data_IF_902659446628
#
_entry.id   IF_902659446628
#
_cell.length_a   1.000
_cell.length_b   1.000
_cell.length_c   1.000
_cell.angle_alpha   90.00
_cell.angle_beta   90.00
_cell.angle_gamma   90.00
#
_symmetry.space_group_name_H-M   'P 1'
#
loop_
_entity.id
_entity.type
_entity.pdbx_description
1 polymer ?
#
# COMPACT_ATOMS: atom_id res chain seq x y z
N UNK A 1 17.79 -20.30 5.26
CA UNK A 1 18.89 -21.10 4.70
C UNK A 1 19.81 -22.03 5.73
N UNK A 2 19.60 -23.30 5.54
CA UNK A 2 19.83 -24.63 6.01
C UNK A 2 21.43 -23.93 6.67
N UNK A 3 21.43 -24.35 7.63
CA UNK A 3 23.18 -24.68 8.54
C UNK A 3 23.93 -25.20 7.05
N UNK A 4 25.19 -24.95 6.67
CA UNK A 4 26.02 -25.84 6.13
C UNK A 4 26.69 -27.42 7.25
N UNK A 5 26.54 -28.30 6.37
CA UNK A 5 26.70 -29.67 6.99
C UNK A 5 28.36 -28.93 7.44
N UNK A 6 28.43 -29.78 9.23
CA UNK A 6 29.58 -29.42 9.69
C UNK A 6 30.71 -30.43 9.41
N UNK A 7 31.02 -31.00 8.38
CA UNK A 7 32.12 -31.28 7.26
C UNK A 7 32.62 -30.09 6.25
N UNK A 8 30.69 -29.51 5.30
CA UNK A 8 31.11 -28.51 4.72
C UNK A 8 31.79 -27.07 5.55
N UNK A 9 31.72 -27.13 6.99
CA UNK A 9 32.15 -25.83 7.03
C UNK A 9 33.49 -26.29 7.79
N UNK A 10 34.06 -27.34 7.89
CA UNK A 10 35.54 -27.49 8.50
C UNK A 10 36.38 -27.67 7.14
N UNK A 11 35.81 -27.97 5.93
CA UNK A 11 36.41 -28.20 4.72
C UNK A 11 37.20 -26.70 4.24
N UNK A 12 35.93 -25.53 4.46
CA UNK A 12 35.98 -24.50 4.14
C UNK A 12 37.14 -23.32 4.65
N UNK A 13 36.61 -23.72 6.09
CA UNK A 13 37.86 -23.74 6.89
C UNK A 13 39.19 -23.93 6.90
N UNK A 14 39.55 -25.19 6.28
CA UNK A 14 40.54 -25.43 6.07
C UNK A 14 41.36 -25.04 5.36
N UNK A 15 40.37 -24.93 4.11
CA UNK A 15 41.22 -24.42 2.78
C UNK A 15 41.24 -22.42 2.90
N UNK A 16 40.50 -22.23 3.53
CA UNK A 16 40.95 -20.76 3.81
C UNK A 16 42.23 -20.80 5.18
N UNK A 17 42.44 -21.40 5.48
CA UNK A 17 43.43 -21.40 6.48
C UNK A 17 44.58 -22.06 5.44
N UNK A 18 44.56 -22.70 4.43
CA UNK A 18 45.59 -23.13 3.53
C UNK A 18 46.16 -22.04 2.27
N UNK A 19 45.08 -21.45 2.03
CA UNK A 19 45.20 -20.09 0.90
C UNK A 19 45.94 -18.78 1.96
N UNK A 20 45.42 -18.62 3.26
CA UNK A 20 46.09 -17.31 4.14
C UNK A 20 47.51 -18.19 4.20
N UNK A 21 48.19 -19.70 4.73
CA UNK A 21 49.06 -20.16 4.56
C UNK A 21 50.07 -19.76 3.44
N UNK A 22 49.21 -19.83 2.29
CA UNK A 22 49.91 -19.88 1.35
C UNK A 22 50.56 -18.66 0.83
N UNK A 23 49.74 -17.61 1.21
CA UNK A 23 49.68 -15.90 0.76
C UNK A 23 50.70 -15.35 1.76
N UNK A 24 50.81 -15.81 2.87
CA UNK A 24 51.98 -15.62 4.17
C UNK A 24 53.27 -15.88 3.13
N UNK A 25 53.32 -17.50 2.86
CA UNK A 25 54.36 -17.68 2.09
C UNK A 25 55.18 -16.96 0.68
N UNK A 26 54.11 -16.32 0.09
CA UNK A 26 54.16 -15.66 -1.07
C UNK A 26 55.26 -14.24 -0.38
N UNK A 27 54.42 -13.60 0.66
CA UNK A 27 54.25 -12.25 0.69
C UNK A 27 55.88 -11.97 2.06
N UNK A 28 56.40 -13.22 2.59
CA UNK A 28 57.08 -13.54 3.40
C UNK A 28 58.42 -13.18 2.26
N UNK A 29 58.62 -13.15 0.72
CA UNK A 29 59.48 -13.19 0.30
C UNK A 29 59.35 -11.49 -0.21
N UNK A 30 58.64 -11.00 -0.10
CA UNK A 30 58.60 -9.24 -0.06
C UNK A 30 59.21 -8.76 0.80
N UNK A 31 58.17 -8.80 2.23
CA UNK A 31 58.33 -8.89 3.70
C UNK A 31 57.97 -9.69 4.64
N UNK A 32 59.04 -10.30 4.79
CA UNK A 32 59.77 -10.86 6.15
C UNK A 32 58.36 -10.64 7.39
N UNK A 33 58.34 -9.82 7.81
CA UNK A 33 58.04 -9.28 8.94
C UNK A 33 56.30 -9.37 8.93
N UNK A 34 55.32 -9.68 8.34
CA UNK A 34 54.22 -9.82 7.64
C UNK A 34 53.80 -11.40 8.05
N UNK A 35 52.90 -11.51 9.84
CA UNK A 35 52.98 -12.55 10.77
C UNK A 35 51.82 -13.19 10.78
N UNK A 36 50.67 -12.14 10.94
CA UNK A 36 49.64 -12.43 10.81
C UNK A 36 48.12 -12.09 9.58
N UNK A 37 48.85 -10.63 9.49
CA UNK A 37 47.93 -10.45 8.49
C UNK A 37 47.32 -11.19 7.30
N UNK A 38 47.65 -12.09 6.58
CA UNK A 38 46.89 -13.22 5.51
C UNK A 38 45.76 -14.04 6.54
N UNK A 39 45.80 -14.30 7.68
CA UNK A 39 44.81 -15.19 8.49
C UNK A 39 43.84 -14.44 8.99
N UNK A 40 43.62 -12.81 8.64
CA UNK A 40 42.13 -12.40 9.18
C UNK A 40 40.97 -12.61 8.37
N UNK A 41 41.56 -12.50 7.00
CA UNK A 41 39.97 -12.63 5.95
C UNK A 41 40.05 -14.08 5.97
N UNK A 42 40.94 -14.98 6.40
CA UNK A 42 40.25 -16.56 6.85
C UNK A 42 39.71 -16.47 7.95
N UNK A 43 39.91 -15.86 8.89
CA UNK A 43 39.17 -15.66 10.23
C UNK A 43 37.19 -15.18 9.91
N UNK A 44 37.03 -14.30 8.98
CA UNK A 44 36.38 -13.45 8.51
C UNK A 44 35.32 -14.32 7.81
N UNK A 45 36.25 -14.94 6.36
CA UNK A 45 34.97 -15.78 5.80
C UNK A 45 34.62 -17.39 6.75
N UNK A 46 35.84 -17.81 7.29
CA UNK A 46 35.38 -19.21 8.36
C UNK A 46 34.18 -18.61 9.43
N UNK A 47 34.13 -17.84 9.46
CA UNK A 47 33.30 -17.13 10.97
C UNK A 47 32.18 -16.90 9.83
N UNK A 48 31.90 -16.57 8.85
CA UNK A 48 30.73 -15.80 7.89
C UNK A 48 29.79 -17.42 7.31
N UNK A 49 31.05 -18.31 7.14
CA UNK A 49 30.31 -19.59 6.54
C UNK A 49 30.26 -20.48 7.26
N UNK A 50 31.10 -20.37 8.35
CA UNK A 50 31.22 -21.52 9.68
C UNK A 50 30.21 -21.61 10.78
N UNK A 51 30.47 -20.44 11.33
CA UNK A 51 29.70 -19.56 12.05
C UNK A 51 30.94 -19.65 13.53
N UNK A 52 30.53 -19.15 14.05
CA UNK A 52 30.87 -18.93 15.42
C UNK A 52 32.31 -19.46 16.23
N UNK A 53 31.72 -20.99 16.24
CA UNK A 53 32.50 -22.32 16.58
C UNK A 53 34.15 -22.41 15.92
N UNK A 54 33.60 -22.09 14.09
CA UNK A 54 34.82 -22.41 12.98
C UNK A 54 35.55 -21.43 13.23
N UNK A 55 35.23 -20.29 13.37
CA UNK A 55 35.52 -18.79 13.56
C UNK A 55 36.85 -18.54 14.43
N UNK A 56 36.38 -18.88 15.64
CA UNK A 56 37.00 -19.32 16.83
C UNK A 56 38.43 -20.49 16.69
N UNK A 57 37.57 -21.37 16.42
CA UNK A 57 38.78 -22.66 15.41
C UNK A 57 39.83 -22.05 14.86
N UNK A 58 39.59 -21.36 13.72
CA UNK A 58 40.45 -20.78 12.62
C UNK A 58 41.18 -19.40 13.35
N UNK A 59 41.09 -18.92 14.10
CA UNK A 59 41.94 -17.54 14.70
C UNK A 59 42.83 -18.23 15.64
N UNK A 60 42.30 -19.44 16.30
CA UNK A 60 43.41 -20.11 17.16
C UNK A 60 44.46 -21.10 16.06
N UNK A 61 43.95 -21.81 15.11
CA UNK A 61 45.20 -22.44 14.51
C UNK A 61 45.81 -21.05 13.36
N UNK A 62 45.13 -20.02 12.96
CA UNK A 62 45.83 -18.98 12.31
C UNK A 62 47.11 -18.28 13.17
N UNK A 63 46.97 -18.21 14.59
CA UNK A 63 47.50 -17.87 15.43
C UNK A 63 48.24 -18.78 15.37
N UNK A 64 48.49 -19.51 15.97
CA UNK A 64 49.64 -21.11 16.05
C UNK A 64 50.59 -21.09 14.77
N UNK A 65 49.93 -20.70 14.06
CA UNK A 65 50.43 -20.97 12.35
C UNK A 65 51.65 -19.34 12.03
N UNK A 66 50.73 -18.58 12.35
CA UNK A 66 51.04 -16.98 12.89
C UNK A 66 52.51 -16.85 13.47
N UNK A 67 52.62 -17.52 14.58
CA UNK A 67 53.83 -17.66 16.00
C UNK A 67 54.62 -18.66 15.25
N UNK A 68 54.45 -19.83 14.85
CA UNK A 68 55.14 -21.12 14.89
C UNK A 68 56.26 -20.70 13.61
N UNK A 69 55.23 -20.21 12.43
CA UNK A 69 56.21 -19.99 10.99
C UNK A 69 57.37 -19.24 11.15
N UNK A 70 58.08 -18.81 12.16
CA UNK A 70 58.62 -17.28 11.68
C UNK A 70 59.82 -17.64 10.85
N UNK A 71 60.36 -16.99 10.31
CA UNK A 71 61.46 -17.15 9.71
C UNK A 71 62.98 -16.25 10.50
N UNK A 72 64.14 -16.69 10.06
CA UNK A 72 65.45 -15.89 10.89
C UNK A 72 65.38 -14.88 11.15
N UNK A 73 64.11 -13.64 10.51
CA UNK A 73 64.81 -12.38 10.80
C UNK A 73 63.83 -11.63 12.22
N UNK A 74 63.13 -12.71 13.02
CA UNK A 74 61.97 -12.70 13.46
C UNK A 74 61.91 -11.49 15.11
N UNK A 75 61.07 -10.67 15.40
CA UNK A 75 61.38 -9.94 16.42
C UNK A 75 61.65 -10.51 17.32
N UNK A 76 61.82 -9.79 18.73
CA UNK A 76 61.67 -10.16 20.14
C UNK A 76 60.57 -10.99 20.09
N UNK A 77 60.61 -12.40 21.49
CA UNK A 77 60.04 -13.09 21.68
C UNK A 77 58.33 -11.76 22.36
N UNK A 78 59.10 -10.83 22.89
CA UNK A 78 57.89 -10.05 23.57
C UNK A 78 57.10 -9.60 22.47
N UNK A 79 57.61 -9.20 21.20
CA UNK A 79 57.29 -8.65 20.00
C UNK A 79 55.81 -9.32 19.47
N UNK A 80 56.42 -10.72 19.19
CA UNK A 80 55.39 -11.78 18.84
C UNK A 80 54.23 -12.14 19.67
N UNK A 81 54.59 -11.70 20.86
CA UNK A 81 53.35 -12.03 21.69
C UNK A 81 52.57 -10.91 21.62
N UNK A 82 52.84 -9.63 21.82
CA UNK A 82 52.24 -8.44 21.61
C UNK A 82 51.56 -8.91 20.37
N UNK A 83 51.71 -8.81 19.30
CA UNK A 83 51.20 -9.31 17.81
C UNK A 83 50.43 -10.56 17.83
N UNK A 84 50.50 -11.37 18.89
CA UNK A 84 49.23 -12.42 18.68
C UNK A 84 48.36 -11.96 19.65
N UNK A 85 48.53 -11.31 20.85
CA UNK A 85 47.35 -10.82 21.39
C UNK A 85 46.94 -9.76 20.48
N UNK A 86 47.15 -8.97 19.67
CA UNK A 86 46.46 -8.20 18.93
C UNK A 86 45.32 -8.94 17.72
N UNK A 87 46.22 -9.74 17.28
CA UNK A 87 45.59 -11.03 16.45
C UNK A 87 44.12 -11.35 17.10
N UNK A 88 44.60 -12.38 17.92
CA UNK A 88 43.52 -12.32 18.78
C UNK A 88 42.08 -11.75 19.37
N UNK A 89 42.36 -10.59 19.86
CA UNK A 89 41.30 -9.45 20.03
C UNK A 89 40.71 -8.99 18.69
N UNK A 90 41.53 -8.96 17.58
CA UNK A 90 40.85 -7.87 16.90
C UNK A 90 40.44 -9.68 15.74
N UNK A 91 40.51 -10.72 16.13
CA UNK A 91 39.74 -11.78 15.33
C UNK A 91 38.46 -12.05 16.50
N UNK A 92 38.61 -11.74 17.71
CA UNK A 92 37.91 -11.96 18.72
C UNK A 92 36.43 -11.01 18.35
N UNK A 93 37.12 -9.53 17.93
CA UNK A 93 35.54 -8.65 17.70
C UNK A 93 35.68 -8.72 16.18
N UNK A 94 36.08 -8.73 15.11
CA UNK A 94 36.01 -9.58 13.99
C UNK A 94 34.35 -10.75 14.07
N UNK A 95 34.72 -11.81 15.15
CA UNK A 95 33.61 -12.98 15.19
C UNK A 95 32.28 -12.46 15.90
N UNK A 96 32.80 -11.27 16.11
CA UNK A 96 31.64 -10.71 17.92
C UNK A 96 30.60 -9.85 16.59
N UNK A 97 31.54 -9.33 15.64
CA UNK A 97 30.63 -8.29 14.59
C UNK A 97 29.85 -8.90 13.42
N UNK A 98 30.78 -10.02 13.00
CA UNK A 98 30.15 -10.67 12.12
C UNK A 98 28.78 -11.15 12.83
N UNK A 99 28.85 -12.35 13.68
CA UNK A 99 27.57 -12.76 14.55
C UNK A 99 26.82 -11.95 14.88
N UNK A 100 26.94 -10.43 15.37
CA UNK A 100 26.04 -9.25 15.62
C UNK A 100 25.12 -8.53 14.25
N UNK A 101 25.84 -8.64 13.45
CA UNK A 101 25.51 -8.43 12.18
C UNK A 101 24.10 -9.52 11.28
N UNK A 102 24.89 -11.15 11.55
CA UNK A 102 23.89 -12.00 11.02
C UNK A 102 22.70 -11.77 12.24
N UNK A 103 22.44 -11.77 13.14
CA UNK A 103 21.47 -12.09 14.29
C UNK A 103 20.82 -10.33 13.90
N UNK A 104 21.14 -9.66 13.48
CA UNK A 104 20.33 -7.85 13.07
C UNK A 104 19.80 -8.58 11.88
N UNK A 105 20.83 -9.49 10.90
CA UNK A 105 19.63 -9.72 9.81
C UNK A 105 18.63 -10.60 9.53
N UNK A 106 18.72 -11.56 10.61
CA UNK A 106 17.81 -12.89 10.28
C UNK A 106 16.95 -12.35 11.24
N UNK A 107 16.99 -10.61 12.28
CA UNK A 107 15.32 -10.75 12.90
C UNK A 107 14.92 -9.41 12.09
N UNK A 108 15.56 -8.67 11.08
CA UNK A 108 14.82 -7.89 9.87
C UNK A 108 13.91 -8.96 9.02
N UNK A 109 14.49 -10.00 8.56
CA UNK A 109 14.07 -11.20 7.28
C UNK A 109 12.73 -11.91 8.75
N UNK A 110 12.47 -11.94 9.61
CA UNK A 110 11.97 -12.64 10.34
C UNK A 110 10.37 -11.81 10.50
N UNK A 111 11.40 -10.17 10.59
CA UNK A 111 10.13 -9.22 10.83
C UNK A 111 9.40 -9.09 9.54
N UNK A 112 10.04 -8.65 8.41
CA UNK A 112 9.66 -8.49 7.34
C UNK A 112 8.94 -9.59 6.61
N UNK A 113 8.71 -10.97 7.14
CA UNK A 113 8.19 -12.12 6.90
C UNK A 113 6.75 -12.01 7.16
N UNK A 114 6.58 -11.31 8.78
CA UNK A 114 5.60 -11.46 9.54
C UNK A 114 4.67 -10.14 8.63
N UNK A 115 4.96 -9.18 8.56
CA UNK A 115 4.89 -8.10 7.74
C UNK A 115 3.97 -8.44 6.80
N UNK A 116 4.56 -9.10 5.58
CA UNK A 116 4.19 -9.36 4.13
C UNK A 116 2.95 -10.51 4.69
N UNK A 117 3.40 -10.96 5.85
CA UNK A 117 1.71 -12.27 5.98
C UNK A 117 0.63 -11.59 6.77
N UNK A 118 1.20 -10.74 7.68
CA UNK A 118 -0.28 -9.64 7.88
C UNK A 118 -0.82 -9.13 6.95
N UNK A 119 -0.08 -8.68 5.99
CA UNK A 119 -0.86 -7.71 4.96
C UNK A 119 -1.64 -9.04 4.16
N UNK A 120 -1.00 -9.80 3.67
CA UNK A 120 -1.93 -11.10 3.18
C UNK A 120 -3.05 -10.99 4.03
N UNK A 121 -3.35 -11.29 5.10
CA UNK A 121 -4.18 -12.11 6.01
C UNK A 121 -5.56 -10.51 6.07
N UNK A 122 -4.34 -9.38 5.93
CA UNK A 122 -5.60 -8.13 5.89
C UNK A 122 -6.34 -8.31 4.44
N UNK A 123 -5.57 -8.55 3.68
CA UNK A 123 -5.82 -8.43 2.23
C UNK A 123 -7.61 -9.28 1.92
N UNK A 124 -6.78 -10.84 2.55
CA UNK A 124 -7.82 -11.55 2.10
C UNK A 124 -9.14 -11.32 3.57
N UNK A 125 -9.34 -10.93 4.40
CA UNK A 125 -10.11 -10.48 5.34
C UNK A 125 -10.93 -9.14 4.80
N UNK A 126 -10.38 -8.14 4.32
CA UNK A 126 -11.33 -7.40 3.85
C UNK A 126 -12.02 -7.97 2.20
N UNK A 127 -11.25 -8.67 1.49
CA UNK A 127 -11.88 -9.33 0.57
C UNK A 127 -13.46 -10.10 0.83
N UNK A 128 -13.30 -11.16 1.95
CA UNK A 128 -14.35 -11.76 2.80
C UNK A 128 -15.23 -10.59 2.79
N UNK A 129 -15.02 -9.66 3.95
CA UNK A 129 -15.87 -9.22 3.94
C UNK A 129 -16.98 -7.90 2.78
N UNK A 130 -16.16 -7.58 2.12
CA UNK A 130 -16.46 -6.90 0.85
C UNK A 130 -17.69 -8.04 0.13
N UNK A 131 -16.96 -9.37 -0.14
CA UNK A 131 -18.00 -10.31 -0.52
C UNK A 131 -19.25 -10.69 0.35
N UNK A 132 -18.79 -10.45 1.51
CA UNK A 132 -20.24 -10.69 2.68
C UNK A 132 -21.44 -9.63 2.24
N UNK A 133 -20.84 -8.33 2.36
CA UNK A 133 -21.69 -7.37 2.14
C UNK A 133 -22.87 -7.61 1.09
N UNK A 134 -21.85 -7.40 -0.42
CA UNK A 134 -22.01 -7.82 -1.82
C UNK A 134 -23.52 -8.69 -1.83
N UNK A 135 -22.86 -9.77 -0.89
CA UNK A 135 -24.22 -10.97 -0.27
C UNK A 135 -25.44 -10.42 0.18
N UNK A 136 -25.06 -9.58 1.01
CA UNK A 136 -25.91 -9.08 1.87
C UNK A 136 -26.87 -7.75 1.38
N UNK A 137 -26.21 -6.82 0.03
CA UNK A 137 -27.31 -6.33 -0.83
C UNK A 137 -28.01 -6.99 -1.74
N UNK A 138 -27.47 -7.93 -2.14
CA UNK A 138 -27.97 -8.93 -3.01
C UNK A 138 -29.76 -9.71 -2.34
N UNK A 139 -29.39 -9.94 -1.43
CA UNK A 139 -30.32 -10.52 -0.50
C UNK A 139 -31.54 -9.24 -0.12
N UNK A 140 -31.38 -8.34 0.31
CA UNK A 140 -31.94 -7.29 0.62
C UNK A 140 -32.63 -6.66 -0.64
N UNK A 141 -31.81 -6.89 -1.86
CA UNK A 141 -32.57 -6.59 -3.24
C UNK A 141 -33.76 -7.13 -3.50
N UNK A 142 -33.27 -8.87 -3.62
CA UNK A 142 -34.63 -9.55 -3.99
C UNK A 142 -35.47 -9.60 -2.56
N UNK A 143 -35.51 -9.71 -1.37
CA UNK A 143 -36.68 -9.22 -0.09
C UNK A 143 -37.19 -8.01 -1.01
N UNK A 144 -36.89 -6.91 -0.73
CA UNK A 144 -37.22 -5.63 -1.55
C UNK A 144 -38.11 -6.26 -2.43
N UNK A 145 -37.66 -6.58 -3.74
CA UNK A 145 -38.29 -7.31 -5.29
C UNK A 145 -39.16 -7.60 -4.77
N UNK A 146 -39.50 -8.64 -3.95
CA UNK A 146 -40.68 -9.78 -3.55
C UNK A 146 -42.01 -8.70 -2.67
N UNK A 147 -41.52 -8.46 -1.45
CA UNK A 147 -42.32 -7.16 -0.87
C UNK A 147 -42.65 -6.35 -1.78
N UNK A 148 -42.42 -5.84 -2.57
CA UNK A 148 -42.58 -4.53 -3.50
C UNK A 148 -43.51 -5.10 -5.12
N UNK A 149 -43.75 -6.58 -4.85
CA UNK A 149 -44.48 -7.10 -6.75
C UNK A 149 -45.59 -5.93 -6.76
N UNK A 150 -46.58 -5.54 -5.56
CA UNK A 150 -47.82 -5.31 -6.05
C UNK A 150 -47.28 -3.49 -6.18
N UNK A 151 -46.52 -2.99 -5.83
CA UNK A 151 -46.16 -1.80 -5.57
C UNK A 151 -45.20 -1.07 -6.99
N UNK A 152 -44.99 -1.17 -8.20
CA UNK A 152 -44.17 -1.20 -9.59
C UNK A 152 -43.45 0.03 -9.13
N UNK A 153 -44.53 1.36 -9.05
CA UNK A 153 -43.86 2.51 -8.92
C UNK A 153 -42.91 2.96 -7.98
N UNK A 154 -43.33 2.00 -6.73
CA UNK A 154 -41.95 2.40 -5.45
C UNK A 154 -41.01 1.55 -6.23
N UNK A 155 -40.62 0.36 -6.36
CA UNK A 155 -40.10 -0.53 -7.15
C UNK A 155 -38.59 0.28 -7.94
N UNK A 156 -39.52 0.49 -8.84
CA UNK A 156 -39.11 1.51 -10.19
C UNK A 156 -37.97 3.14 -9.34
N UNK A 157 -38.19 3.32 -8.04
CA UNK A 157 -37.57 4.44 -7.53
C UNK A 157 -36.62 3.75 -6.66
N UNK A 158 -36.55 2.56 -6.30
CA UNK A 158 -35.60 2.09 -4.90
C UNK A 158 -34.43 1.40 -5.78
N UNK A 159 -35.15 0.60 -6.45
CA UNK A 159 -34.01 -0.61 -7.31
C UNK A 159 -32.92 0.41 -7.78
N UNK A 160 -32.20 1.18 -8.61
CA UNK A 160 -31.98 2.34 -8.96
C UNK A 160 -30.82 2.55 -8.29
N UNK A 161 -31.35 2.74 -6.67
CA UNK A 161 -30.58 3.06 -5.84
C UNK A 161 -29.50 2.12 -5.39
N UNK A 162 -30.05 1.24 -4.98
CA UNK A 162 -29.62 -0.04 -4.47
C UNK A 162 -28.59 -0.42 -5.43
N UNK A 163 -28.52 -0.01 -7.07
CA UNK A 163 -27.38 -0.35 -7.74
C UNK A 163 -26.04 0.33 -7.81
N UNK A 164 -26.48 1.98 -7.84
CA UNK A 164 -25.85 2.70 -7.38
C UNK A 164 -25.02 2.65 -6.19
N UNK A 165 -25.44 2.34 -5.14
CA UNK A 165 -24.54 1.78 -4.14
C UNK A 165 -24.23 0.62 -3.86
N UNK A 166 -24.74 -0.44 -4.65
CA UNK A 166 -23.78 -1.63 -4.78
C UNK A 166 -22.17 -1.44 -6.07
N UNK A 167 -22.22 -0.45 -7.01
CA UNK A 167 -21.23 0.18 -7.44
C UNK A 167 -20.79 0.82 -6.89
N UNK A 168 -20.71 1.77 -6.29
CA UNK A 168 -19.91 2.69 -5.17
C UNK A 168 -18.83 2.01 -4.55
N UNK A 169 -20.01 0.79 -3.64
CA UNK A 169 -18.65 0.04 -2.80
C UNK A 169 -18.56 -0.91 -3.50
N UNK A 170 -17.89 -1.25 -5.31
CA UNK A 170 -17.16 -1.90 -5.90
C UNK A 170 -16.27 -0.87 -6.43
N UNK A 171 -16.41 -0.08 -6.71
CA UNK A 171 -15.18 1.20 -6.54
C UNK A 171 -14.59 1.49 -5.39
N UNK A 172 -15.31 1.56 -4.30
CA UNK A 172 -14.39 1.79 -3.04
C UNK A 172 -13.44 0.14 -2.91
N UNK A 173 -13.77 -0.80 -2.96
CA UNK A 173 -13.03 -1.94 -3.19
C UNK A 173 -11.88 -1.81 -3.14
N UNK A 174 -11.90 -1.39 -5.19
CA UNK A 174 -10.98 -1.14 -5.70
C UNK A 174 -9.74 -0.82 -5.06
N UNK A 175 -9.94 0.22 -3.82
CA UNK A 175 -8.70 1.57 -3.07
C UNK A 175 -8.48 0.52 -1.92
N UNK A 176 -8.75 -0.45 -1.42
CA UNK A 176 -8.78 -1.05 0.01
C UNK A 176 -9.64 -0.62 0.77
N UNK A 177 -10.90 -0.21 0.31
CA UNK A 177 -12.22 -0.30 1.13
C UNK A 177 -12.07 1.57 1.67
N UNK A 178 -10.54 2.17 1.67
CA UNK A 178 -10.77 3.45 2.08
C UNK A 178 -11.65 4.40 1.13
N UNK A 179 -11.85 4.67 0.26
CA UNK A 179 -12.66 5.76 -0.46
C UNK A 179 -12.32 5.50 -2.22
N UNK A 180 -12.60 5.99 -3.06
CA UNK A 180 -12.61 6.51 -4.07
C UNK A 180 -12.36 7.93 -5.05
N UNK A 181 -11.67 8.27 -5.80
CA UNK A 181 -11.40 9.29 -6.91
C UNK A 181 -12.87 10.26 -7.04
N UNK A 182 -12.90 10.89 -6.92
CA UNK A 182 -14.56 11.71 -7.41
C UNK A 182 -15.33 11.55 -8.71
N UNK A 183 -13.95 11.92 -9.45
CA UNK A 183 -13.76 11.66 -10.78
C UNK A 183 -14.31 10.50 -11.43
N UNK A 184 -13.71 8.97 -10.97
CA UNK A 184 -13.99 7.83 -10.88
C UNK A 184 -15.81 7.88 -10.53
N UNK A 185 -16.17 8.26 -9.25
CA UNK A 185 -17.83 7.90 -8.99
C UNK A 185 -18.48 8.82 -10.11
N UNK A 186 -18.27 10.24 -10.44
CA UNK A 186 -18.60 10.58 -11.24
C UNK A 186 -19.03 10.01 -12.70
N UNK A 187 -17.75 9.31 -13.38
CA UNK A 187 -17.64 8.66 -14.42
C UNK A 187 -18.96 7.47 -14.44
N UNK A 188 -18.64 6.62 -13.20
CA UNK A 188 -19.45 5.56 -12.85
C UNK A 188 -21.05 5.82 -13.10
N UNK A 189 -21.61 6.89 -12.61
CA UNK A 189 -23.42 7.30 -12.54
C UNK A 189 -23.53 7.78 -13.80
N UNK A 190 -22.66 8.82 -14.21
CA UNK A 190 -22.67 9.15 -15.86
C UNK A 190 -22.04 8.65 -17.24
N UNK A 191 -21.72 7.65 -16.91
CA UNK A 191 -21.18 6.63 -18.38
C UNK A 191 -22.30 6.46 -19.24
N UNK A 192 -23.32 6.38 -18.43
CA UNK A 192 -24.59 5.65 -19.17
C UNK A 192 -25.20 6.78 -20.12
N UNK A 193 -24.96 7.80 -20.14
CA UNK A 193 -25.50 8.82 -20.82
C UNK A 193 -24.54 9.60 -22.05
N UNK A 194 -23.23 8.82 -22.25
CA UNK A 194 -22.40 8.93 -23.36
C UNK A 194 -21.42 10.51 -22.87
N UNK A 195 -20.32 9.99 -23.03
CA UNK A 195 -19.18 10.92 -22.56
C UNK A 195 -19.20 12.31 -23.37
N UNK A 196 -19.47 12.42 -24.90
CA UNK A 196 -19.71 13.31 -25.24
C UNK A 196 -20.58 14.68 -24.55
N UNK A 197 -21.74 14.38 -23.69
CA UNK A 197 -22.62 15.07 -23.43
C UNK A 197 -22.49 15.76 -21.56
N UNK A 198 -20.74 15.69 -21.20
CA UNK A 198 -21.13 15.94 -20.09
C UNK A 198 -19.60 16.55 -19.88
N UNK A 199 -18.76 17.30 -19.05
CA UNK A 199 -17.74 17.76 -18.63
C UNK A 199 -17.59 17.60 -17.38
N UNK A 200 -16.29 17.23 -17.05
CA UNK A 200 -15.78 17.05 -15.21
C UNK A 200 -14.97 18.23 -15.20
N UNK A 201 -14.83 19.36 -14.41
CA UNK A 201 -14.05 20.21 -14.10
C UNK A 201 -13.44 19.88 -12.80
N UNK A 202 -12.02 19.83 -12.28
CA UNK A 202 -11.53 19.82 -11.17
C UNK A 202 -10.51 18.90 -10.71
N UNK A 203 -9.37 19.04 -9.75
CA UNK A 203 -8.54 18.27 -9.34
C UNK A 203 -8.71 16.67 -8.75
N UNK A 204 -8.03 16.12 -9.13
CA UNK A 204 -7.52 14.86 -8.67
C UNK A 204 -8.11 15.07 -7.26
N UNK A 205 -8.91 14.42 -6.61
CA UNK A 205 -9.48 14.53 -4.77
C UNK A 205 -10.08 13.07 -4.85
N UNK A 206 -9.38 12.62 -3.37
CA UNK A 206 -9.78 11.23 -2.60
C UNK A 206 -10.98 11.70 -1.85
N UNK A 207 -11.83 11.20 -2.23
CA UNK A 207 -13.39 10.66 -1.55
C UNK A 207 -13.26 9.42 -0.27
N UNK A 208 -13.24 9.85 0.99
CA UNK A 208 -13.53 8.60 2.11
C UNK A 208 -14.15 8.03 2.05
N UNK A 209 -15.06 6.90 2.29
CA UNK A 209 -15.73 6.08 1.44
C UNK A 209 -17.42 6.43 2.15
N UNK A 210 -17.03 6.49 3.57
CA UNK A 210 -18.96 7.69 4.03
C UNK A 210 -19.22 8.57 3.24
N UNK A 211 -18.27 9.70 2.64
CA UNK A 211 -18.62 10.45 1.60
C UNK A 211 -18.87 10.44 0.35
N UNK A 212 -18.13 9.19 -0.14
CA UNK A 212 -18.60 8.45 -1.42
C UNK A 212 -19.82 8.26 -1.46
N UNK A 213 -20.22 7.02 -0.64
CA UNK A 213 -21.36 6.84 -0.62
C UNK A 213 -22.70 7.69 -1.09
N UNK A 214 -22.26 8.70 0.29
CA UNK A 214 -23.42 10.05 0.11
C UNK A 214 -23.37 10.82 -1.21
N UNK A 215 -22.35 11.19 -1.35
CA UNK A 215 -21.93 11.61 -3.25
C UNK A 215 -22.48 10.73 -4.17
N UNK A 216 -22.38 9.62 -4.09
CA UNK A 216 -23.09 8.62 -5.18
C UNK A 216 -24.59 8.50 -5.06
N UNK A 217 -24.81 8.60 -4.34
CA UNK A 217 -26.74 8.79 -3.91
C UNK A 217 -27.11 10.05 -4.70
N UNK A 218 -26.45 11.22 -4.34
CA UNK A 218 -26.62 12.51 -4.90
C UNK A 218 -26.55 12.20 -6.02
N UNK A 219 -25.25 12.40 -6.54
CA UNK A 219 -25.17 12.15 -8.25
C UNK A 219 -26.09 11.06 -9.05
N UNK A 220 -26.11 10.05 -8.41
CA UNK A 220 -27.58 9.27 -9.33
C UNK A 220 -28.75 9.60 -9.18
N UNK A 221 -29.20 10.09 -8.39
CA UNK A 221 -30.36 11.02 -8.62
C UNK A 221 -30.52 12.39 -9.03
N UNK A 222 -29.28 13.09 -9.58
CA UNK A 222 -29.38 14.16 -10.25
C UNK A 222 -28.99 13.44 -11.84
N UNK A 223 -28.42 12.36 -12.05
CA UNK A 223 -27.87 11.99 -13.63
C UNK A 223 -29.32 11.42 -13.97
N UNK A 224 -29.82 10.54 -12.88
CA UNK A 224 -31.61 10.13 -13.76
C UNK A 224 -32.73 11.18 -14.06
N UNK A 225 -32.66 12.28 -12.76
CA UNK A 225 -33.86 13.65 -13.20
C UNK A 225 -32.67 14.43 -14.55
N UNK A 226 -31.55 14.68 -14.59
CA UNK A 226 -31.47 14.90 -15.95
C UNK A 226 -31.64 14.02 -17.09
N UNK A 227 -32.01 12.53 -16.83
CA UNK A 227 -32.06 11.50 -17.77
C UNK A 227 -33.96 12.06 -18.24
N UNK A 228 -34.60 11.94 -17.03
CA UNK A 228 -35.80 12.03 -17.53
C UNK A 228 -36.56 13.41 -17.68
N UNK A 229 -36.17 14.20 -16.88
CA UNK A 229 -36.92 15.81 -17.22
C UNK A 229 -35.47 17.15 -17.51
N UNK A 230 -34.06 16.69 -17.51
CA UNK A 230 -33.15 17.84 -17.66
C UNK A 230 -32.58 17.41 -18.82
N UNK A 231 -30.79 17.72 -18.90
CA UNK A 231 -30.66 17.85 -19.87
C UNK A 231 -30.27 16.73 -20.63
N UNK A 232 -29.95 15.82 -19.97
CA UNK A 232 -29.95 14.16 -20.86
C UNK A 232 -31.36 13.78 -21.46
N UNK A 233 -32.17 13.89 -20.78
CA UNK A 233 -33.75 14.15 -22.33
C UNK A 233 -33.78 14.61 -23.38
N UNK A 234 -32.86 15.76 -23.97
CA UNK A 234 -32.98 16.41 -24.75
C UNK A 234 -31.66 16.02 -25.84
N UNK A 235 -31.57 16.40 -26.80
CA UNK A 235 -30.70 15.66 -27.75
C UNK A 235 -29.32 16.70 -27.97
N UNK A 236 -29.84 18.15 -27.38
CA UNK A 236 -28.84 19.07 -27.37
C UNK A 236 -27.93 19.30 -25.92
N UNK A 237 -28.86 18.67 -24.94
CA UNK A 237 -28.54 18.99 -23.93
C UNK A 237 -27.02 18.46 -23.43
N UNK A 238 -26.42 19.34 -22.53
CA UNK A 238 -25.15 19.54 -21.69
C UNK A 238 -25.35 19.49 -20.32
N UNK A 239 -24.08 19.17 -19.67
CA UNK A 239 -24.35 18.85 -18.26
C UNK A 239 -22.56 19.24 -17.75
N UNK A 240 -22.42 20.22 -17.15
CA UNK A 240 -21.15 20.70 -16.52
C UNK A 240 -20.53 20.39 -15.10
N UNK A 241 -19.77 19.41 -14.67
CA UNK A 241 -19.81 19.34 -13.15
C UNK A 241 -18.26 19.66 -13.03
N UNK A 242 -18.33 20.04 -11.54
CA UNK A 242 -17.20 21.37 -11.55
C UNK A 242 -17.08 21.01 -9.90
N UNK A 243 -15.35 20.61 -9.40
CA UNK A 243 -15.60 20.78 -8.18
C UNK A 243 -13.76 21.40 -7.73
N UNK A 244 -14.16 22.28 -6.46
CA UNK A 244 -13.03 22.73 -5.62
C UNK A 244 -13.18 22.16 -4.62
N UNK A 245 -11.79 22.13 -3.57
CA UNK A 245 -11.59 22.37 -2.06
C UNK A 245 -11.23 23.21 -2.00
N UNK A 246 -11.56 24.06 -0.65
CA UNK A 246 -11.13 25.50 -0.05
C UNK A 246 -11.61 25.11 1.48
N UNK A 247 -10.38 24.93 2.47
CA UNK A 247 -10.61 25.43 3.80
C UNK A 247 -11.31 23.79 4.66
N UNK A 248 -11.02 22.75 4.12
CA UNK A 248 -11.17 21.48 4.03
C UNK A 248 -13.17 21.66 3.64
N UNK A 249 -13.46 22.31 3.25
CA UNK A 249 -14.66 21.99 2.01
C UNK A 249 -14.76 21.54 0.95
N UNK A 250 -15.10 20.96 0.53
CA UNK A 250 -15.44 20.42 -0.97
C UNK A 250 -16.76 21.06 -1.12
N UNK A 251 -16.96 22.15 -2.70
CA UNK A 251 -17.69 22.59 -3.45
C UNK A 251 -17.86 22.24 -4.47
N UNK A 252 -19.16 21.42 -5.36
CA UNK A 252 -19.70 20.61 -5.96
C UNK A 252 -20.33 21.70 -6.71
N UNK A 253 -20.25 21.94 -7.97
CA UNK A 253 -21.64 22.52 -9.07
C UNK A 253 -22.16 21.65 -10.03
N UNK A 254 -23.20 21.86 -10.60
CA UNK A 254 -23.63 20.64 -11.26
C UNK A 254 -25.18 21.65 -12.25
N UNK A 255 -24.40 21.97 -13.12
CA UNK A 255 -24.68 22.73 -14.69
C UNK A 255 -25.62 22.00 -15.49
N UNK A 256 -26.75 21.91 -15.61
CA UNK A 256 -27.29 21.51 -17.17
C UNK A 256 -27.91 22.36 -17.68
N UNK A 257 -27.51 22.10 -19.18
CA UNK A 257 -28.07 23.76 -20.24
C UNK A 257 -28.61 22.62 -21.05
N UNK A 258 -29.14 23.59 -21.86
CA UNK A 258 -29.98 23.20 -23.64
C UNK A 258 -31.30 21.82 -22.98
N UNK A 259 -31.41 21.60 -21.62
CA UNK A 259 -32.25 20.89 -21.52
C UNK A 259 -34.32 21.34 -21.55
N UNK A 260 -34.93 20.52 -21.89
CA UNK A 260 -36.51 21.34 -21.46
C UNK A 260 -36.26 22.28 -20.70
N UNK A 261 -37.74 23.19 -21.43
CA UNK A 261 -37.52 24.16 -20.06
C UNK A 261 -38.64 23.39 -18.79
N UNK A 262 -38.21 23.78 -17.96
CA UNK A 262 -38.54 23.10 -16.83
C UNK A 262 -40.33 23.93 -16.14
N UNK A 263 -41.02 22.94 -16.41
CA UNK A 263 -42.12 23.68 -16.22
C UNK A 263 -42.69 23.46 -14.28
N UNK A 264 -43.48 23.44 -14.11
CA UNK A 264 -44.23 24.14 -12.40
C UNK A 264 -43.26 22.53 -11.84
N UNK A 265 -42.91 23.50 -11.09
CA UNK A 265 -42.32 22.40 -9.52
C UNK A 265 -43.35 21.70 -9.40
N UNK A 266 -43.57 20.40 -9.16
CA UNK A 266 -44.34 19.45 -8.02
C UNK A 266 -44.05 19.07 -6.78
N UNK A 267 -45.09 18.68 -6.47
CA UNK A 267 -44.30 18.61 -4.93
C UNK A 267 -42.91 18.26 -4.62
N UNK A 268 -42.37 18.52 -3.48
CA UNK A 268 -40.78 17.75 -3.30
C UNK A 268 -41.00 16.19 -3.33
N UNK A 269 -40.54 15.43 -4.29
CA UNK A 269 -40.60 13.98 -4.27
C UNK A 269 -39.22 13.41 -3.28
N UNK A 270 -39.23 11.94 -3.41
CA UNK A 270 -38.16 11.46 -2.41
C UNK A 270 -36.69 12.04 -2.62
N UNK A 271 -36.70 11.84 -4.28
CA UNK A 271 -35.45 12.31 -4.43
C UNK A 271 -34.50 13.80 -3.65
N UNK A 272 -35.36 15.12 -3.90
CA UNK A 272 -35.54 16.06 -3.22
C UNK A 272 -35.00 16.16 -1.85
N UNK A 273 -35.60 15.35 -1.49
CA UNK A 273 -35.46 15.31 0.46
C UNK A 273 -33.94 14.62 0.72
N UNK A 274 -34.05 13.11 -0.45
CA UNK A 274 -32.22 12.90 -0.56
C UNK A 274 -31.16 13.95 -0.37
N UNK A 275 -31.22 14.41 -1.50
CA UNK A 275 -30.92 16.03 -2.36
C UNK A 275 -30.33 16.80 -0.73
N UNK A 276 -31.27 17.23 -0.05
CA UNK A 276 -31.40 18.04 1.25
C UNK A 276 -30.50 17.50 1.97
N UNK A 277 -30.69 15.96 2.67
CA UNK A 277 -30.13 15.33 3.12
C UNK A 277 -28.59 14.79 3.48
N UNK A 278 -28.47 14.03 2.51
CA UNK A 278 -27.79 13.14 2.25
C UNK A 278 -26.02 13.53 2.77
N UNK A 279 -26.03 15.18 2.56
CA UNK A 279 -24.51 15.81 3.35
C UNK A 279 -24.85 16.31 4.49
N UNK A 280 -25.98 16.22 5.22
CA UNK A 280 -25.58 16.79 6.92
C UNK A 280 -25.13 15.98 7.81
N UNK A 281 -24.40 14.42 7.55
CA UNK A 281 -23.57 13.58 8.50
C UNK A 281 -21.86 14.76 7.86
N UNK A 282 -21.52 15.06 6.93
CA UNK A 282 -20.70 15.95 6.88
C UNK A 282 -20.50 17.60 6.72
N UNK A 283 -21.46 18.16 7.79
CA UNK A 283 -21.63 19.54 7.90
C UNK A 283 -22.08 20.61 6.46
N UNK A 284 -23.12 19.22 5.56
CA UNK A 284 -23.07 19.61 4.41
C UNK A 284 -24.47 19.91 3.98
N UNK A 285 -24.00 21.08 3.15
CA UNK A 285 -25.44 21.59 2.44
C UNK A 285 -26.21 20.88 0.64
N UNK A 286 -26.64 20.90 -0.16
CA UNK A 286 -27.14 20.99 -1.15
C UNK A 286 -28.48 22.01 -1.47
N UNK A 287 -28.06 23.41 -2.45
CA UNK A 287 -28.93 23.91 -2.93
C UNK A 287 -29.12 23.77 -4.66
N UNK A 288 -30.61 23.62 -5.00
CA UNK A 288 -31.25 23.32 -6.10
C UNK A 288 -31.75 24.67 -6.74
N UNK A 289 -31.22 25.33 -7.73
CA UNK A 289 -31.87 25.96 -8.37
C UNK A 289 -32.39 25.65 -9.85
N UNK A 290 -33.70 26.25 -10.13
CA UNK A 290 -34.78 25.27 -11.77
C UNK A 290 -33.93 26.70 -12.17
N UNK A 291 -33.56 26.93 -13.24
CA UNK A 291 -33.62 28.09 -14.45
C UNK A 291 -34.06 27.64 -16.12
N UNK A 292 -34.46 28.77 -16.03
CA UNK A 292 -35.25 28.33 -17.90
C UNK A 292 -34.45 27.53 -18.67
N UNK A 293 -32.62 27.36 -18.29
CA UNK A 293 -31.96 26.86 -19.34
C UNK A 293 -31.90 25.96 -18.61
N UNK A 294 -31.99 24.77 -17.17
CA UNK A 294 -31.39 24.04 -16.52
C UNK A 294 -31.61 23.99 -15.38
N UNK A 295 -31.00 22.78 -14.50
CA UNK A 295 -30.71 23.08 -13.49
C UNK A 295 -29.18 23.67 -12.57
N UNK A 296 -29.59 24.03 -12.03
CA UNK A 296 -28.39 24.82 -11.01
C UNK A 296 -28.40 23.89 -9.61
N UNK A 297 -27.33 23.36 -9.83
CA UNK A 297 -27.18 22.61 -7.99
C UNK A 297 -26.04 23.15 -7.58
N UNK A 298 -25.63 23.37 -6.62
CA UNK A 298 -24.90 23.57 -5.66
C UNK A 298 -24.43 22.41 -4.19
N UNK A 299 -23.43 21.79 -4.19
CA UNK A 299 -23.38 20.82 -3.04
C UNK A 299 -21.51 21.38 -2.43
N UNK A 300 -22.44 21.44 -0.84
CA UNK A 300 -20.90 22.06 -0.35
C UNK A 300 -20.59 20.57 1.34
N UNK A 301 -20.05 20.21 1.27
CA UNK A 301 -19.37 19.52 3.07
C UNK A 301 -18.15 20.02 2.76
N UNK A 302 -17.91 19.30 4.29
CA UNK A 302 -16.72 19.03 5.20
C UNK A 302 -16.47 17.39 4.70
N UNK A 303 -14.69 17.65 4.34
CA UNK A 303 -14.30 16.43 3.92
C UNK A 303 -13.89 15.70 4.89
N UNK A 304 -14.29 14.70 5.67
CA UNK A 304 -13.60 13.92 7.04
C UNK A 304 -12.07 13.43 7.40
N UNK A 305 -11.64 14.07 7.93
CA UNK A 305 -10.25 13.48 7.86
C UNK A 305 -10.23 12.29 8.08
N UNK A 306 -9.55 11.61 7.63
CA UNK A 306 -9.48 9.66 7.97
C UNK A 306 -8.43 9.73 8.66
#
# INVERSE_FOLDING_TARGET
MSQPSLFFSIGFAASCIAVATAARWCLALIRPDVFFTPYFPAVVFATAFGGFRIGIATALVGGTLGATLSFSDAPSDFARMVLLIIFLIVSSLTIWGVQHYRSIASNQREVSKRLIQEEEYRKLVVDELQHRLKNKLSTIHAVLHQVLQDQPKIWASIDPRIRALSATDDLIAKVDGSGCDIKDLLLSELGPYGHVRFTLNGNSLFLPAKLAVSLALIFHELATNAGKYGAFSSARGLLQVSWSVSDDRLNITWDETEGPVVGAIGEAGFGTKLLKSALGPFDGKTEIAFLKTGIHCTMQCRIPQS
#
